data_IF_794273667749
#
_entry.id   IF_794273667749
#
_cell.length_a   1.000
_cell.length_b   1.000
_cell.length_c   1.000
_cell.angle_alpha   90.00
_cell.angle_beta   90.00
_cell.angle_gamma   90.00
#
_symmetry.space_group_name_H-M   'P 1'
#
loop_
_entity.id
_entity.type
_entity.pdbx_description
1 polymer ?
#
# COMPACT_ATOMS: atom_id res chain seq x y z
N UNK A 1 17.65 -4.36 12.42
CA UNK A 1 17.52 -5.42 11.13
C UNK A 1 16.11 -5.58 10.92
N UNK A 2 15.28 -6.14 12.31
CA UNK A 2 14.09 -6.76 11.69
C UNK A 2 13.04 -6.07 10.99
N UNK A 3 13.05 -4.62 11.36
CA UNK A 3 11.87 -3.48 11.43
C UNK A 3 12.06 -3.16 9.85
N UNK A 4 13.27 -2.81 9.17
CA UNK A 4 13.16 -2.50 7.64
C UNK A 4 12.87 -3.73 6.69
N UNK A 5 13.21 -5.25 7.01
CA UNK A 5 12.77 -6.68 6.75
C UNK A 5 11.50 -6.63 6.52
N UNK A 6 10.65 -6.37 7.51
CA UNK A 6 9.49 -6.46 7.86
C UNK A 6 8.49 -5.07 6.63
N UNK A 7 9.30 -4.32 6.91
CA UNK A 7 8.34 -3.19 5.75
C UNK A 7 8.91 -3.78 4.37
N UNK A 8 9.96 -4.09 4.31
CA UNK A 8 9.99 -4.80 3.13
C UNK A 8 9.55 -5.64 2.28
N UNK A 9 8.72 -7.01 3.25
CA UNK A 9 7.58 -7.15 3.16
C UNK A 9 6.69 -7.31 2.57
N UNK A 10 6.25 -6.51 3.85
CA UNK A 10 4.95 -5.98 3.40
C UNK A 10 4.85 -5.02 2.40
N UNK A 11 5.79 -4.18 2.22
CA UNK A 11 6.02 -3.85 0.49
C UNK A 11 5.79 -4.42 -1.15
N UNK A 12 6.46 -5.88 -0.59
CA UNK A 12 6.29 -6.39 -1.61
C UNK A 12 4.23 -7.40 -1.96
N UNK A 13 4.76 -7.91 -0.67
CA UNK A 13 2.89 -8.12 -0.32
C UNK A 13 2.12 -7.35 -0.64
N UNK A 14 2.36 -5.99 -0.61
CA UNK A 14 0.96 -5.06 -1.19
C UNK A 14 1.01 -4.46 -2.53
N UNK A 15 2.93 -5.00 -3.20
CA UNK A 15 2.77 -4.38 -4.61
C UNK A 15 2.07 -5.75 -5.79
N UNK A 16 2.24 -6.95 -4.48
CA UNK A 16 1.66 -8.31 -5.00
C UNK A 16 0.09 -8.25 -5.60
N UNK A 17 -0.65 -7.95 -4.48
CA UNK A 17 -1.83 -7.65 -4.78
C UNK A 17 -2.50 -6.99 -6.09
N UNK A 18 -3.11 -8.23 -6.77
CA UNK A 18 -3.63 -7.24 -8.43
C UNK A 18 -4.83 -6.79 -7.95
N UNK A 19 -6.05 -6.70 -7.27
CA UNK A 19 -6.60 -5.70 -6.99
C UNK A 19 -5.92 -4.22 -6.63
N UNK A 20 -5.48 -4.08 -6.08
CA UNK A 20 -4.16 -2.67 -5.61
C UNK A 20 -3.22 -1.80 -6.62
N UNK A 21 -4.18 -2.27 -7.93
CA UNK A 21 -3.39 -1.09 -8.82
C UNK A 21 -2.91 -1.97 -10.66
N UNK A 22 -2.50 -3.45 -10.07
CA UNK A 22 -2.02 -3.97 -11.61
C UNK A 22 -3.61 -4.44 -12.27
N UNK A 23 -4.29 -4.95 -12.23
CA UNK A 23 -5.62 -5.24 -13.11
C UNK A 23 -5.83 -3.63 -14.08
N UNK A 24 -5.74 -2.51 -13.44
CA UNK A 24 -6.00 -1.05 -14.16
C UNK A 24 -4.33 -1.18 -15.19
N UNK A 25 -3.33 -1.54 -14.77
CA UNK A 25 -2.07 -1.46 -15.80
C UNK A 25 -2.67 -2.83 -16.88
N UNK A 26 -2.95 -3.57 -16.68
CA UNK A 26 -3.49 -4.55 -17.88
C UNK A 26 -4.45 -3.94 -18.50
N UNK A 27 -5.56 -3.39 -17.92
CA UNK A 27 -7.20 -2.96 -18.65
C UNK A 27 -6.17 -1.48 -19.60
N UNK A 28 -5.96 -1.17 -19.06
CA UNK A 28 -5.21 0.30 -20.22
C UNK A 28 -4.08 -0.48 -21.37
N UNK A 29 -3.82 -1.64 -21.00
CA UNK A 29 -2.32 -2.36 -22.27
C UNK A 29 -3.46 -2.42 -22.80
N UNK A 30 -4.68 -3.26 -22.22
CA UNK A 30 -5.44 -4.17 -23.65
C UNK A 30 -6.64 -3.19 -23.94
N UNK A 31 -6.53 -1.95 -23.65
CA UNK A 31 -7.31 -0.89 -24.37
C UNK A 31 -6.03 0.13 -25.28
N UNK A 32 -4.67 -0.40 -25.56
CA UNK A 32 -4.21 0.38 -26.62
C UNK A 32 -3.24 1.63 -25.92
N UNK A 33 -3.76 1.48 -25.06
CA UNK A 33 -3.23 2.96 -23.53
C UNK A 33 -2.01 2.04 -23.56
N UNK A 34 -0.78 2.09 -23.80
CA UNK A 34 0.40 1.37 -23.31
C UNK A 34 1.42 2.27 -22.36
N UNK A 35 1.20 3.92 -23.21
CA UNK A 35 1.71 4.78 -21.99
C UNK A 35 1.23 4.98 -20.84
N UNK A 36 -0.02 5.22 -20.24
CA UNK A 36 -1.03 4.93 -19.19
C UNK A 36 -0.97 3.77 -18.41
N UNK A 37 -0.69 2.60 -19.56
CA UNK A 37 -0.41 1.17 -18.48
C UNK A 37 0.65 0.99 -17.36
N UNK A 38 1.93 1.49 -18.27
CA UNK A 38 3.53 1.97 -17.33
C UNK A 38 3.08 2.84 -16.33
N UNK A 39 2.36 3.91 -16.59
CA UNK A 39 2.10 5.13 -15.36
C UNK A 39 1.25 4.90 -14.24
N UNK A 40 0.46 3.82 -14.39
CA UNK A 40 -0.57 3.39 -13.34
C UNK A 40 -0.22 2.82 -12.08
N UNK A 41 0.94 1.84 -12.24
CA UNK A 41 1.62 1.36 -11.09
C UNK A 41 2.46 2.86 -10.20
N UNK A 42 3.06 3.24 -10.52
CA UNK A 42 3.41 4.70 -10.22
C UNK A 42 2.50 5.68 -9.41
N UNK A 43 1.35 5.71 -10.59
CA UNK A 43 0.33 6.69 -9.94
C UNK A 43 -0.39 6.56 -9.02
N UNK A 44 -0.98 4.81 -8.99
CA UNK A 44 -1.90 4.58 -8.23
C UNK A 44 -0.85 4.15 -6.67
N UNK A 45 -0.01 4.18 -6.80
CA UNK A 45 0.78 3.74 -5.42
C UNK A 45 1.18 5.26 -4.71
N UNK A 46 1.42 6.14 -5.49
CA UNK A 46 1.52 7.62 -5.00
C UNK A 46 0.34 8.10 -4.26
N UNK A 47 -0.69 7.98 -5.22
CA UNK A 47 -1.75 8.55 -4.44
C UNK A 47 -2.88 7.75 -3.52
N UNK A 48 -2.47 6.45 -3.56
CA UNK A 48 -2.94 5.49 -2.54
C UNK A 48 -2.43 5.73 -1.28
N UNK A 49 -0.42 6.86 -1.13
CA UNK A 49 -0.55 6.96 0.08
C UNK A 49 0.16 8.08 0.22
N UNK A 50 -0.45 9.32 -0.74
CA UNK A 50 -0.38 10.57 -0.96
C UNK A 50 -1.09 11.46 0.65
N UNK A 51 -1.81 11.11 1.17
CA UNK A 51 -2.40 11.63 2.44
C UNK A 51 -1.66 11.09 3.64
N UNK A 52 -1.07 10.29 3.66
CA UNK A 52 0.08 9.63 4.59
C UNK A 52 1.34 10.35 4.67
N UNK A 53 1.72 10.32 3.08
CA UNK A 53 2.79 11.25 2.97
C UNK A 53 3.02 12.85 3.11
N UNK A 54 2.06 13.28 3.17
CA UNK A 54 1.61 14.91 3.24
C UNK A 54 1.43 15.48 4.47
N UNK A 55 0.92 14.69 5.57
CA UNK A 55 0.71 14.57 6.93
C UNK A 55 1.78 14.51 7.50
N UNK A 56 2.65 13.04 7.08
CA UNK A 56 4.22 12.61 7.89
C UNK A 56 5.22 13.92 7.61
N UNK A 57 5.14 14.60 6.09
CA UNK A 57 6.14 15.89 5.87
C UNK A 57 5.64 16.96 6.71
N UNK A 58 4.35 17.15 6.77
CA UNK A 58 4.14 18.28 7.68
C UNK A 58 4.28 17.93 8.71
N UNK A 59 4.18 17.22 9.68
CA UNK A 59 4.53 16.75 11.30
C UNK A 59 5.84 16.21 11.67
N UNK A 60 6.84 16.43 10.35
CA UNK A 60 8.34 15.75 10.25
C UNK A 60 9.18 16.19 11.67
N UNK A 61 8.59 17.93 11.68
CA UNK A 61 9.73 18.61 12.41
C UNK A 61 9.23 18.37 14.18
N UNK A 62 7.64 18.33 14.10
CA UNK A 62 6.80 18.60 15.31
C UNK A 62 6.66 17.13 16.36
N UNK A 63 7.11 15.91 15.94
CA UNK A 63 6.86 14.20 16.03
C UNK A 63 8.37 14.53 16.68
N UNK A 64 9.25 15.17 17.34
CA UNK A 64 10.25 15.20 18.05
C UNK A 64 10.26 14.97 19.41
N UNK A 65 9.19 15.42 19.89
CA UNK A 65 8.96 16.09 21.76
C UNK A 65 8.26 15.26 21.81
N UNK A 66 7.39 14.12 21.90
CA UNK A 66 6.58 13.58 22.88
C UNK A 66 7.36 12.05 23.61
N UNK A 67 6.43 11.66 24.59
CA UNK A 67 6.94 10.85 25.42
C UNK A 67 6.35 9.35 24.59
N UNK A 68 7.65 8.82 24.10
CA UNK A 68 8.00 7.61 23.43
C UNK A 68 7.16 6.46 24.15
N UNK A 69 7.01 6.33 25.43
CA UNK A 69 6.39 5.00 25.63
C UNK A 69 4.77 4.82 25.13
N UNK A 70 4.19 6.12 25.72
CA UNK A 70 2.03 6.12 25.42
C UNK A 70 2.58 6.40 23.57
N UNK A 71 2.94 7.20 23.08
CA UNK A 71 3.12 7.10 22.09
C UNK A 71 2.89 5.81 20.97
N UNK A 72 3.98 4.73 21.39
CA UNK A 72 4.04 3.30 21.02
C UNK A 72 2.66 2.49 21.91
N UNK A 73 2.37 2.78 22.71
CA UNK A 73 0.53 2.08 22.83
C UNK A 73 -0.28 2.81 21.93
N UNK A 74 0.19 4.03 21.49
CA UNK A 74 -1.49 4.81 21.07
C UNK A 74 -1.20 4.01 19.41
N UNK A 75 -0.08 4.10 18.73
CA UNK A 75 0.50 3.93 17.26
C UNK A 75 0.18 1.76 17.46
N UNK A 76 0.56 1.08 18.43
CA UNK A 76 0.07 -0.04 18.36
C UNK A 76 -1.70 -0.32 18.05
N UNK A 77 -2.55 0.18 18.81
CA UNK A 77 -3.92 -0.05 18.49
C UNK A 77 -4.38 0.77 17.52
N UNK A 78 -3.74 2.03 17.00
CA UNK A 78 -4.29 1.72 15.21
C UNK A 78 -4.13 1.43 14.28
N UNK A 79 -2.31 0.58 14.78
CA UNK A 79 -2.06 -0.48 13.41
C UNK A 79 -2.93 -1.97 13.60
N UNK A 80 -3.75 -2.20 15.09
CA UNK A 80 -4.54 -2.95 14.84
C UNK A 80 -6.08 -2.76 14.45
N UNK A 81 -6.22 -1.56 14.49
CA UNK A 81 -7.36 -1.12 14.05
C UNK A 81 -7.28 -0.74 12.84
N UNK A 82 -6.20 -0.58 12.18
CA UNK A 82 -6.07 -0.58 10.57
C UNK A 82 -6.24 -1.84 9.93
N UNK A 83 -5.00 -2.82 10.57
CA UNK A 83 -4.97 -4.50 10.07
C UNK A 83 -6.64 -4.73 10.14
N UNK A 84 -8.01 -4.82 11.02
CA UNK A 84 -8.93 -4.62 11.01
C UNK A 84 -9.73 -4.32 9.98
N UNK A 85 -9.77 -2.69 9.75
CA UNK A 85 -10.53 -2.58 8.69
C UNK A 85 -10.08 -2.91 7.50
N UNK A 86 -8.43 -2.97 7.14
CA UNK A 86 -8.08 -3.59 6.07
C UNK A 86 -8.84 -5.05 5.30
N UNK A 87 -9.30 -5.96 6.56
CA UNK A 87 -9.66 -6.72 6.33
C UNK A 87 -10.56 -6.99 6.18
N UNK A 88 -11.82 -5.99 6.64
CA UNK A 88 -13.36 -5.93 6.45
C UNK A 88 -13.31 -5.46 5.57
N UNK A 89 -12.43 -4.22 5.04
CA UNK A 89 -12.83 -3.43 3.59
C UNK A 89 -12.25 -3.83 2.80
N UNK A 90 -11.48 -5.03 2.30
CA UNK A 90 -10.60 -5.47 1.37
C UNK A 90 -11.23 -5.95 0.40
N UNK A 91 -12.60 -6.60 0.75
CA UNK A 91 -13.23 -7.29 -0.28
C UNK A 91 -14.79 -6.18 -0.58
N UNK A 92 -14.67 -4.69 -0.16
CA UNK A 92 -15.92 -3.60 -0.68
C UNK A 92 -15.17 -2.60 -1.64
N UNK A 93 -13.33 -2.93 -1.61
CA UNK A 93 -12.92 -1.72 -2.49
C UNK A 93 -13.24 -1.68 -4.02
N UNK A 94 -14.63 -1.08 -4.31
CA UNK A 94 -14.87 -0.49 -5.35
C UNK A 94 -14.50 0.48 -6.28
N UNK A 95 -14.09 -0.44 -7.09
CA UNK A 95 -13.56 0.48 -8.42
C UNK A 95 -14.81 0.59 -9.43
N UNK A 96 -15.61 1.66 -9.12
CA UNK A 96 -17.11 1.98 -10.73
C UNK A 96 -15.99 2.94 -11.40
N UNK A 97 -16.61 2.53 -12.69
CA UNK A 97 -15.82 3.00 -13.80
C UNK A 97 -16.83 2.79 -15.43
N UNK A 98 -16.56 3.65 -16.20
CA UNK A 98 -16.81 3.51 -17.51
C UNK A 98 -15.41 2.24 -18.18
N UNK A 99 -16.10 1.54 -19.01
CA UNK A 99 -15.70 0.27 -20.42
C UNK A 99 -14.26 1.00 -20.81
N UNK A 100 -14.00 2.65 -20.74
CA UNK A 100 -12.96 3.14 -21.03
C UNK A 100 -12.20 3.97 -19.70
N UNK A 101 -11.13 3.28 -19.56
CA UNK A 101 -10.41 3.59 -18.17
C UNK A 101 -9.91 4.99 -18.20
N UNK A 102 -9.70 5.76 -17.65
CA UNK A 102 -9.28 7.34 -17.29
C UNK A 102 -8.07 7.27 -16.34
N UNK A 103 -6.66 8.20 -16.51
CA UNK A 103 -5.95 7.74 -15.44
C UNK A 103 -6.64 8.17 -13.87
N UNK A 104 -7.66 9.82 -14.37
CA UNK A 104 -7.84 10.13 -12.93
C UNK A 104 -9.11 9.16 -12.04
N UNK A 105 -9.18 8.44 -12.95
CA UNK A 105 -10.24 7.67 -11.82
C UNK A 105 -9.50 6.59 -11.48
N UNK A 106 -8.49 6.28 -11.77
CA UNK A 106 -7.72 5.19 -10.93
C UNK A 106 -7.33 6.28 -9.76
N UNK A 107 -6.73 7.60 -9.95
CA UNK A 107 -6.44 8.38 -8.54
C UNK A 107 -7.47 8.12 -7.70
N UNK A 108 -8.83 8.94 -8.16
CA UNK A 108 -9.34 9.30 -7.36
C UNK A 108 -9.93 8.33 -6.51
N UNK A 109 -10.20 7.12 -7.41
CA UNK A 109 -10.38 5.63 -6.58
C UNK A 109 -9.43 5.13 -5.57
N UNK A 110 -7.63 5.33 -5.68
CA UNK A 110 -6.63 5.00 -5.10
C UNK A 110 -6.41 5.97 -3.74
N UNK A 111 -7.62 7.17 -3.78
CA UNK A 111 -7.32 8.11 -2.57
C UNK A 111 -8.58 7.23 -1.78
N UNK A 112 -9.49 7.65 -2.55
CA UNK A 112 -10.99 7.18 -1.79
C UNK A 112 -10.43 5.73 -0.71
N UNK A 113 -9.91 4.75 -1.45
CA UNK A 113 -9.45 3.43 -0.94
C UNK A 113 -8.77 3.72 0.09
N UNK A 114 -7.55 4.48 -0.25
CA UNK A 114 -6.79 4.90 0.89
C UNK A 114 -7.23 5.16 2.35
N UNK A 115 -8.59 6.30 2.29
CA UNK A 115 -9.21 6.63 3.23
C UNK A 115 -9.80 5.39 3.42
N UNK A 116 -10.76 4.81 3.28
CA UNK A 116 -11.46 3.42 4.07
C UNK A 116 -10.79 2.68 4.50
N UNK A 117 -9.55 2.54 4.15
CA UNK A 117 -8.89 1.44 4.67
C UNK A 117 -7.44 2.02 5.62
N UNK A 118 -7.36 3.28 5.73
CA UNK A 118 -6.53 4.37 6.86
C UNK A 118 -5.56 3.54 6.66
N UNK A 119 -5.34 4.23 5.50
CA UNK A 119 -3.72 3.53 5.01
C UNK A 119 -2.63 4.50 5.27
N UNK A 120 -3.35 5.55 5.56
CA UNK A 120 -2.84 6.81 6.39
C UNK A 120 -2.19 6.24 8.00
N UNK A 121 -2.30 5.49 8.33
CA UNK A 121 -2.12 5.09 10.50
C UNK A 121 -0.63 4.60 9.39
N UNK A 122 -0.24 3.44 8.80
CA UNK A 122 0.97 2.90 8.54
C UNK A 122 1.96 3.90 8.19
N UNK A 123 1.74 4.97 7.22
CA UNK A 123 2.68 5.67 6.70
C UNK A 123 3.21 6.32 8.15
N UNK A 124 1.99 7.10 8.80
CA UNK A 124 2.29 8.33 9.96
C UNK A 124 3.45 7.03 11.19
N UNK A 125 2.97 5.70 11.27
CA UNK A 125 3.04 4.62 12.26
C UNK A 125 4.53 4.40 11.66
N UNK A 126 5.05 4.34 10.72
CA UNK A 126 6.21 3.78 9.98
C UNK A 126 7.46 4.90 10.25
N UNK A 127 6.70 6.28 9.77
CA UNK A 127 7.53 7.37 9.52
C UNK A 127 7.75 7.82 10.86
N UNK A 128 7.28 7.43 12.51
CA UNK A 128 7.68 7.74 13.90
C UNK A 128 8.85 7.06 13.97
N UNK A 129 8.94 5.78 13.65
CA UNK A 129 9.79 5.02 14.40
C UNK A 129 11.19 4.43 13.27
N UNK A 130 10.69 4.86 12.11
CA UNK A 130 11.90 4.75 11.09
C UNK A 130 11.37 6.02 9.97
N UNK A 131 12.06 7.33 10.26
CA UNK A 131 11.45 8.72 9.18
C UNK A 131 11.54 8.02 7.44
N UNK A 132 12.66 7.36 7.23
CA UNK A 132 12.63 6.83 5.91
C UNK A 132 11.73 5.91 5.08
N UNK A 133 11.05 5.02 6.61
CA UNK A 133 10.36 4.28 6.34
C UNK A 133 9.12 3.99 4.65
N UNK A 134 8.60 5.18 4.70
CA UNK A 134 7.53 5.08 4.39
C UNK A 134 8.13 5.44 2.62
N UNK A 135 9.27 5.86 2.78
CA UNK A 135 9.95 5.87 0.99
C UNK A 135 10.23 4.61 0.80
N UNK A 136 10.88 3.90 1.95
CA UNK A 136 11.25 2.37 1.09
C UNK A 136 9.66 1.71 0.74
N UNK A 137 8.36 1.68 1.31
CA UNK A 137 7.46 1.39 1.46
C UNK A 137 6.69 1.14 0.00
N UNK A 138 6.78 3.19 -0.44
CA UNK A 138 6.42 3.30 -1.44
C UNK A 138 7.02 3.06 -2.86
N UNK A 139 8.35 3.21 -2.75
CA UNK A 139 9.38 2.52 -3.69
C UNK A 139 9.33 1.29 -4.14
N UNK A 140 9.34 0.75 -2.95
CA UNK A 140 9.33 -1.32 -3.18
C UNK A 140 7.68 -1.64 -3.61
N UNK A 141 6.69 -0.96 -3.03
CA UNK A 141 5.41 -1.18 -4.02
C UNK A 141 5.35 -1.09 -5.05
N UNK A 142 5.60 0.11 -5.81
CA UNK A 142 5.78 0.73 -6.96
C UNK A 142 6.73 0.03 -7.82
N UNK A 143 7.54 -0.31 -7.45
CA UNK A 143 8.68 -1.20 -8.28
C UNK A 143 7.89 -2.95 -8.60
N UNK A 144 7.66 -3.11 -7.82
CA UNK A 144 7.13 -5.05 -7.48
C UNK A 144 5.50 -4.60 -8.14
N UNK A 145 4.50 -3.41 -7.97
CA UNK A 145 3.87 -3.78 -9.10
C UNK A 145 3.97 -3.78 -10.46
N UNK A 146 4.82 -2.90 -11.10
CA UNK A 146 5.79 -2.91 -12.25
C UNK A 146 6.34 -4.07 -12.80
N UNK A 147 6.99 -4.85 -11.67
CA UNK A 147 7.43 -5.99 -12.28
C UNK A 147 6.29 -6.97 -12.64
N UNK A 148 5.69 -6.91 -11.92
CA UNK A 148 4.42 -7.91 -11.72
C UNK A 148 3.71 -7.24 -13.35
N UNK A 149 3.27 -6.75 -13.53
CA UNK A 149 2.58 -6.35 -14.74
C UNK A 149 3.63 -6.65 -15.57
N UNK A 150 5.04 -6.16 -15.78
CA UNK A 150 5.94 -6.67 -17.19
C UNK A 150 5.84 -8.07 -16.78
N UNK A 151 5.98 -9.01 -16.01
CA UNK A 151 5.71 -10.54 -15.78
C UNK A 151 4.01 -11.05 -16.41
N UNK A 152 3.71 -10.27 -15.86
CA UNK A 152 1.75 -10.59 -16.54
C UNK A 152 1.67 -9.86 -18.17
N UNK A 153 1.65 -9.13 -18.80
CA UNK A 153 1.38 -8.55 -19.63
C UNK A 153 3.07 -9.31 -20.98
N UNK A 154 3.73 -9.79 -20.52
CA UNK A 154 4.64 -9.82 -21.78
C UNK A 154 5.17 -11.39 -21.43
N UNK A 155 5.01 -12.03 -20.53
CA UNK A 155 5.82 -13.16 -20.19
C UNK A 155 4.45 -14.65 -20.06
N UNK A 156 3.87 -14.46 -18.68
CA UNK A 156 2.90 -15.32 -18.78
C UNK A 156 1.76 -15.00 -18.14
N UNK A 157 0.54 -14.55 -18.13
CA UNK A 157 -0.69 -14.46 -17.98
C UNK A 157 -1.40 -15.31 -16.45
N UNK A 158 -0.91 -16.38 -16.82
CA UNK A 158 -1.56 -17.73 -15.50
C UNK A 158 -0.53 -16.70 -14.42
N UNK A 159 0.06 -16.37 -14.39
CA UNK A 159 0.87 -15.20 -12.97
C UNK A 159 -0.30 -15.05 -12.57
N UNK A 160 -0.88 -13.80 -13.11
CA UNK A 160 -2.31 -13.07 -13.16
C UNK A 160 -3.15 -13.89 -12.09
N UNK A 161 -3.87 -15.15 -13.03
CA UNK A 161 -4.72 -16.01 -12.21
C UNK A 161 -4.10 -16.80 -11.17
N UNK A 162 -3.26 -16.85 -10.98
CA UNK A 162 -2.29 -17.53 -9.84
C UNK A 162 -2.35 -16.87 -8.27
N UNK A 163 -2.33 -15.04 -8.82
CA UNK A 163 -1.93 -14.26 -7.88
C UNK A 163 -3.33 -14.30 -7.36
N UNK A 164 -4.60 -14.17 -7.93
CA UNK A 164 -6.11 -14.21 -7.37
C UNK A 164 -6.45 -14.91 -6.36
N UNK A 165 -5.71 -16.04 -6.65
CA UNK A 165 -6.12 -17.17 -5.97
C UNK A 165 -5.67 -16.57 -4.51
N UNK A 166 -4.91 -15.82 -3.97
CA UNK A 166 -4.48 -15.53 -2.77
C UNK A 166 -5.50 -14.30 -2.32
N UNK A 167 -4.99 -14.17 -0.91
CA UNK A 167 -5.98 -13.27 0.08
C UNK A 167 -5.27 -12.38 0.51
N UNK A 168 -4.62 -11.36 -0.45
CA UNK A 168 -3.40 -10.60 0.18
C UNK A 168 -3.86 -9.68 1.15
N UNK A 169 -5.02 -9.05 1.69
CA UNK A 169 -5.88 -8.20 2.79
C UNK A 169 -5.54 -9.17 3.67
N UNK A 170 -5.66 -10.51 3.93
CA UNK A 170 -5.40 -11.12 5.61
C UNK A 170 -3.85 -11.68 5.38
N UNK A 171 -2.87 -11.76 4.72
CA UNK A 171 -1.43 -11.85 4.45
C UNK A 171 -1.13 -10.45 4.98
N UNK A 172 -1.29 -9.04 4.35
CA UNK A 172 -0.77 -7.59 4.81
C UNK A 172 -1.50 -7.74 5.69
N UNK A 173 -2.45 -7.87 6.55
CA UNK A 173 -3.09 -7.42 7.77
C UNK A 173 -2.32 -8.06 9.09
N UNK A 174 -1.94 -9.29 8.27
CA UNK A 174 -1.10 -10.52 9.32
C UNK A 174 0.59 -9.64 9.76
N UNK A 175 0.65 -9.15 8.39
CA UNK A 175 2.48 -8.36 8.65
C UNK A 175 2.09 -7.25 9.28
N UNK A 176 1.48 -6.77 9.29
CA UNK A 176 0.58 -5.17 9.87
C UNK A 176 0.49 -6.11 11.50
N UNK A 177 0.06 -7.03 11.93
CA UNK A 177 0.32 -6.77 13.13
C UNK A 177 1.67 -7.69 13.57
N UNK A 178 2.38 -8.31 13.11
CA UNK A 178 4.00 -8.59 13.19
C UNK A 178 4.69 -7.09 13.48
N UNK A 179 4.18 -6.27 12.44
CA UNK A 179 4.43 -5.19 12.57
C UNK A 179 4.61 -4.10 13.54
N UNK A 180 3.25 -4.09 14.37
CA UNK A 180 2.90 -3.84 15.44
C UNK A 180 3.63 -4.00 16.89
N UNK A 181 3.66 -5.44 16.90
CA UNK A 181 4.18 -6.37 18.03
C UNK A 181 5.69 -5.95 17.78
N UNK A 182 6.24 -5.97 16.89
CA UNK A 182 7.99 -5.43 16.61
C UNK A 182 8.21 -4.47 17.32
N UNK A 183 6.81 -3.00 16.67
CA UNK A 183 7.27 -1.53 17.78
C UNK A 183 7.15 -2.02 18.61
N UNK A 184 6.51 -2.27 19.27
CA UNK A 184 6.19 -2.66 20.63
C UNK A 184 7.26 -3.07 21.61
N UNK A 185 7.56 -4.42 21.07
CA UNK A 185 9.25 -5.01 21.60
C UNK A 185 10.63 -4.67 21.39
N UNK A 186 10.74 -4.01 20.08
CA UNK A 186 11.77 -3.77 19.88
C UNK A 186 12.26 -2.13 19.85
N UNK A 187 12.54 -1.77 20.76
CA UNK A 187 12.58 -0.42 21.02
C UNK A 187 11.94 0.14 22.04
#
# INVERSE_FOLDING_TARGET
MLLPILIAILSVIEGLDPYKGLLFSYYFYKFNKVRESYLVPVVSSLSYYALGILITLMLLNALIVYNISILKIIIFYLLITHAIIKVLMGKVLHYTGSMKPFLINVVKWAIVNSIIQMNLILILSLSIFFKLAFIILVSITTITRELIFLLTSKINHSILINLTKFNFDYIYSFLVVLLAIVIIVLR
#
